data_IF_443952953024
#
_entry.id   IF_443952953024
#
_cell.length_a   1.000
_cell.length_b   1.000
_cell.length_c   1.000
_cell.angle_alpha   90.00
_cell.angle_beta   90.00
_cell.angle_gamma   90.00
#
_symmetry.space_group_name_H-M   'P 1'
#
loop_
_entity.id
_entity.type
_entity.pdbx_description
1 polymer ?
#
# COMPACT_ATOMS: atom_id res chain seq x y z
N UNK A 1 25.46 101.24 5.65
CA UNK A 1 25.75 99.53 5.27
C UNK A 1 24.75 98.68 5.89
N UNK A 2 24.06 97.97 4.41
CA UNK A 2 23.76 97.17 4.31
C UNK A 2 22.14 97.28 4.95
N UNK A 3 21.46 97.13 3.88
CA UNK A 3 20.29 96.42 3.47
C UNK A 3 19.47 95.72 4.14
N UNK A 4 17.78 96.08 4.03
CA UNK A 4 17.02 95.02 3.48
C UNK A 4 16.39 93.87 3.91
N UNK A 5 15.03 93.85 4.60
CA UNK A 5 13.81 93.73 3.55
C UNK A 5 12.67 93.83 4.36
N UNK A 6 11.83 94.48 4.02
CA UNK A 6 10.26 94.30 4.94
C UNK A 6 9.70 93.36 3.97
N UNK A 7 8.85 91.95 4.19
CA UNK A 7 7.96 92.18 3.52
C UNK A 7 6.69 90.86 4.32
N UNK A 8 4.84 91.59 4.39
CA UNK A 8 4.17 90.87 4.89
C UNK A 8 4.06 89.96 5.39
N UNK A 9 3.60 89.40 6.17
CA UNK A 9 2.70 87.84 6.46
C UNK A 9 0.94 87.79 6.40
N UNK A 10 0.58 87.62 4.83
CA UNK A 10 -0.96 87.38 4.82
C UNK A 10 -1.31 86.23 6.11
N UNK A 11 -2.62 86.63 7.18
CA UNK A 11 -3.50 85.06 7.23
C UNK A 11 -4.08 84.86 6.06
N UNK A 12 -3.96 83.49 5.65
CA UNK A 12 -5.36 82.87 4.85
C UNK A 12 -6.12 81.67 5.88
N UNK A 13 -7.10 82.57 5.50
CA UNK A 13 -8.48 81.86 6.48
C UNK A 13 -8.26 80.65 5.62
N UNK A 14 -8.58 79.45 6.57
CA UNK A 14 -8.63 78.47 5.65
C UNK A 14 -9.84 77.81 5.86
N UNK A 15 -10.72 77.78 4.53
CA UNK A 15 -12.06 77.37 4.23
C UNK A 15 -12.03 76.03 4.33
N UNK A 16 -12.46 75.05 5.36
CA UNK A 16 -12.28 73.83 5.42
C UNK A 16 -13.98 73.51 4.53
N UNK A 17 -13.21 72.96 3.58
CA UNK A 17 -13.78 71.98 2.26
C UNK A 17 -14.32 70.65 2.48
N UNK A 18 -15.45 70.45 3.37
CA UNK A 18 -15.75 69.12 3.52
C UNK A 18 -15.80 67.87 2.60
N UNK A 19 -14.91 67.53 1.75
CA UNK A 19 -14.85 66.81 0.94
C UNK A 19 -15.74 64.94 1.55
N UNK A 20 -17.06 64.92 1.19
CA UNK A 20 -17.62 64.13 1.57
C UNK A 20 -16.77 62.50 0.76
N UNK A 21 -15.95 62.21 0.92
CA UNK A 21 -15.70 60.73 0.52
C UNK A 21 -16.70 59.62 0.66
N UNK A 22 -17.22 59.71 -0.16
CA UNK A 22 -18.33 58.92 -0.22
C UNK A 22 -17.59 57.29 -0.84
N UNK A 23 -17.20 56.42 0.49
CA UNK A 23 -16.09 55.16 0.09
C UNK A 23 -17.55 54.09 -0.61
N UNK A 24 -17.66 54.29 -1.65
CA UNK A 24 -17.90 53.04 -2.71
C UNK A 24 -17.85 51.91 -2.05
N UNK A 25 -18.29 51.08 -0.93
CA UNK A 25 -18.31 49.57 -0.84
C UNK A 25 -18.52 49.12 -1.97
N UNK A 26 -17.53 48.73 -2.48
CA UNK A 26 -17.35 47.91 -3.79
C UNK A 26 -17.82 46.13 -3.00
N UNK A 27 -18.77 46.05 -2.58
CA UNK A 27 -19.21 44.14 -2.57
C UNK A 27 -19.18 43.99 -3.77
N UNK A 28 -18.39 43.25 -3.56
CA UNK A 28 -17.69 42.07 -4.65
C UNK A 28 -19.14 40.99 -4.05
N UNK A 29 -20.13 41.30 -4.96
CA UNK A 29 -21.48 40.07 -5.05
C UNK A 29 -20.25 38.63 -6.32
N UNK A 30 -19.54 38.03 -5.01
CA UNK A 30 -19.59 36.71 -5.45
C UNK A 30 -21.32 36.15 -6.16
N UNK A 31 -21.15 35.93 -7.34
CA UNK A 31 -22.88 35.07 -7.78
C UNK A 31 -22.46 33.90 -7.16
N UNK A 32 -23.14 33.87 -6.39
CA UNK A 32 -22.76 32.15 -6.00
C UNK A 32 -24.01 32.33 -6.75
N UNK A 33 -23.73 31.42 -7.66
CA UNK A 33 -24.64 30.62 -8.80
C UNK A 33 -24.72 29.33 -7.70
N UNK A 34 -25.78 29.46 -7.57
CA UNK A 34 -26.28 28.07 -6.16
C UNK A 34 -27.01 27.14 -7.80
N UNK A 35 -26.17 26.66 -9.14
CA UNK A 35 -26.26 26.46 -9.75
C UNK A 35 -25.47 24.93 -9.99
N UNK A 36 -26.18 24.16 -9.56
CA UNK A 36 -26.44 22.65 -9.05
C UNK A 36 -25.19 22.03 -8.94
N UNK A 37 -24.61 22.02 -7.51
CA UNK A 37 -23.70 20.51 -7.26
C UNK A 37 -24.48 19.69 -7.78
N UNK A 38 -23.85 18.28 -8.64
CA UNK A 38 -24.56 17.12 -9.31
C UNK A 38 -24.57 16.31 -8.13
N UNK A 39 -25.79 15.64 -8.15
CA UNK A 39 -26.11 14.71 -6.77
C UNK A 39 -24.53 13.32 -7.23
N UNK A 40 -24.40 12.90 -5.88
CA UNK A 40 -23.63 12.19 -6.14
C UNK A 40 -24.13 10.93 -6.88
N UNK A 41 -23.15 10.55 -7.53
CA UNK A 41 -23.34 9.06 -8.43
C UNK A 41 -24.02 7.85 -7.69
N UNK A 42 -24.99 7.20 -8.23
CA UNK A 42 -25.33 5.97 -7.25
C UNK A 42 -24.28 5.10 -6.96
N UNK A 43 -24.58 4.86 -5.65
CA UNK A 43 -23.64 3.80 -5.35
C UNK A 43 -23.11 2.52 -6.54
N UNK A 44 -22.00 2.09 -6.27
CA UNK A 44 -22.09 1.19 -7.21
C UNK A 44 -22.08 -0.15 -6.49
N UNK A 45 -22.32 -1.57 -6.92
CA UNK A 45 -22.44 -2.80 -6.26
C UNK A 45 -21.57 -3.38 -5.48
N UNK A 46 -21.63 -3.45 -4.71
CA UNK A 46 -20.27 -4.40 -3.69
C UNK A 46 -20.18 -5.85 -4.10
N UNK A 47 -19.66 -6.50 -4.50
CA UNK A 47 -19.24 -7.84 -4.14
C UNK A 47 -18.53 -8.71 -3.01
N UNK A 48 -18.49 -9.23 -2.61
CA UNK A 48 -17.70 -9.64 -1.54
C UNK A 48 -17.21 -11.36 -1.61
N UNK A 49 -16.08 -11.52 -2.06
CA UNK A 49 -15.61 -12.80 -2.30
C UNK A 49 -14.24 -12.98 -0.91
N UNK A 50 -14.41 -14.57 -1.08
CA UNK A 50 -13.35 -14.94 -0.02
C UNK A 50 -11.89 -15.47 -0.87
N UNK A 51 -10.64 -14.88 -0.33
CA UNK A 51 -9.34 -15.25 -0.89
C UNK A 51 -9.28 -16.51 -0.09
N UNK A 52 -8.77 -18.22 -1.30
CA UNK A 52 -8.24 -18.74 -0.74
C UNK A 52 -7.08 -18.80 0.23
N UNK A 53 -6.45 -18.84 1.36
CA UNK A 53 -5.00 -18.84 1.73
C UNK A 53 -4.84 -20.34 2.01
N UNK A 54 -3.44 -20.61 1.85
CA UNK A 54 -2.90 -21.84 2.80
C UNK A 54 -3.72 -22.54 3.74
N UNK A 55 -3.55 -24.00 3.80
CA UNK A 55 -4.04 -24.69 5.06
C UNK A 55 -3.50 -23.95 6.01
N UNK A 56 -4.47 -24.24 7.33
CA UNK A 56 -4.23 -23.60 8.51
C UNK A 56 -3.98 -24.81 9.39
N UNK A 57 -3.11 -24.58 10.40
CA UNK A 57 -3.01 -25.63 11.50
C UNK A 57 -3.13 -24.46 12.48
N UNK A 58 -3.45 -25.38 14.08
CA UNK A 58 -3.20 -25.29 15.44
C UNK A 58 -1.83 -25.69 15.84
N UNK A 59 -1.31 -26.69 15.35
CA UNK A 59 -0.49 -27.63 15.84
C UNK A 59 0.67 -26.93 15.15
N UNK A 60 1.87 -26.18 15.56
CA UNK A 60 2.96 -25.44 14.84
C UNK A 60 4.23 -26.20 15.33
N UNK A 61 4.22 -27.65 16.22
CA UNK A 61 5.08 -28.59 15.94
C UNK A 61 5.64 -29.25 14.93
N UNK A 62 7.21 -29.58 15.06
CA UNK A 62 6.97 -30.58 13.43
C UNK A 62 6.68 -31.43 13.01
N UNK A 63 5.63 -31.30 12.04
CA UNK A 63 4.96 -32.22 11.27
C UNK A 63 3.35 -31.91 12.16
N UNK A 64 3.35 -30.91 12.24
CA UNK A 64 1.95 -30.84 12.69
C UNK A 64 0.72 -30.30 11.64
N UNK A 65 1.91 -29.81 10.45
CA UNK A 65 1.07 -29.63 9.12
C UNK A 65 1.20 -31.29 8.31
N UNK A 66 0.27 -31.76 8.83
CA UNK A 66 0.69 -33.33 7.77
C UNK A 66 0.21 -33.24 6.01
N UNK A 67 0.68 -34.33 5.72
CA UNK A 67 -0.08 -34.34 4.14
C UNK A 67 -1.50 -34.83 4.27
N UNK A 68 -2.14 -35.14 5.18
CA UNK A 68 -3.65 -35.33 5.34
C UNK A 68 -4.16 -34.05 5.02
N UNK A 69 -3.67 -32.80 5.63
CA UNK A 69 -3.62 -31.45 5.74
C UNK A 69 -3.41 -30.72 4.27
N UNK A 70 -2.22 -30.91 4.21
CA UNK A 70 -1.68 -30.32 2.65
C UNK A 70 -0.82 -31.39 2.16
N UNK A 71 -1.57 -32.07 1.02
CA UNK A 71 -0.95 -33.06 0.25
C UNK A 71 0.44 -32.82 -0.58
N UNK A 72 1.01 -31.29 -0.38
CA UNK A 72 1.78 -30.55 -1.52
C UNK A 72 2.81 -30.70 -0.22
N UNK A 73 3.23 -30.58 1.01
CA UNK A 73 4.27 -30.21 1.84
C UNK A 73 4.45 -28.94 2.12
N UNK A 74 4.27 -28.40 1.17
CA UNK A 74 4.58 -26.62 1.33
C UNK A 74 4.16 -25.81 2.88
N UNK A 75 4.01 -26.90 3.51
CA UNK A 75 3.62 -26.04 5.23
C UNK A 75 1.77 -25.93 5.08
N UNK A 76 1.50 -25.38 6.51
CA UNK A 76 0.36 -24.91 6.83
C UNK A 76 0.55 -23.10 7.51
N UNK A 77 -0.25 -22.48 7.60
CA UNK A 77 -0.30 -21.14 7.99
C UNK A 77 -0.51 -21.44 9.68
N UNK A 78 0.18 -20.54 10.84
CA UNK A 78 -0.44 -20.81 11.80
C UNK A 78 -1.95 -19.98 12.25
N UNK A 79 -2.73 -20.72 12.64
CA UNK A 79 -4.44 -20.34 12.88
C UNK A 79 -4.45 -18.80 13.49
N UNK A 80 -3.44 -18.28 14.54
CA UNK A 80 -3.52 -16.76 15.07
C UNK A 80 -2.90 -15.78 15.00
N UNK A 81 -1.96 -16.39 14.44
CA UNK A 81 -0.63 -15.29 13.91
C UNK A 81 -0.14 -14.90 12.63
N UNK A 82 0.28 -14.26 12.12
CA UNK A 82 1.21 -13.94 11.14
C UNK A 82 0.82 -13.99 9.41
N UNK A 83 -0.70 -13.77 9.28
CA UNK A 83 -1.09 -13.34 7.76
C UNK A 83 -1.24 -11.59 7.88
N UNK A 84 -0.54 -11.46 7.18
CA UNK A 84 -0.95 -9.64 6.40
C UNK A 84 -0.96 -9.45 5.50
N UNK A 85 -2.16 -8.82 4.89
CA UNK A 85 -2.15 -7.92 3.26
C UNK A 85 -1.24 -7.53 2.74
N UNK A 86 -0.63 -7.27 1.99
CA UNK A 86 -0.36 -6.50 1.05
C UNK A 86 -1.22 -5.54 0.22
N UNK A 87 -0.49 -5.54 -0.98
CA UNK A 87 -1.05 -4.23 -1.86
C UNK A 87 -1.37 -5.48 -3.21
N UNK A 88 -2.56 -4.97 -4.16
CA UNK A 88 -2.31 -5.46 -5.44
C UNK A 88 -1.31 -5.72 -6.18
N UNK A 89 -1.15 -6.71 -7.30
CA UNK A 89 -0.44 -6.63 -7.90
C UNK A 89 -0.61 -5.40 -9.33
N UNK A 90 -0.10 -5.11 -9.78
CA UNK A 90 -0.77 -4.03 -10.98
C UNK A 90 -1.62 -4.93 -12.31
N UNK A 91 -1.29 -6.06 -11.96
CA UNK A 91 -3.04 -6.70 -12.83
C UNK A 91 -4.08 -6.44 -12.28
N UNK A 92 -4.37 -6.15 -11.05
CA UNK A 92 -5.79 -6.04 -10.39
C UNK A 92 -6.17 -7.51 -9.62
N UNK A 93 -5.70 -9.02 -10.06
CA UNK A 93 -5.84 -9.98 -9.73
C UNK A 93 -5.39 -10.70 -8.95
N UNK A 94 -4.56 -10.35 -8.43
CA UNK A 94 -3.53 -11.09 -7.53
C UNK A 94 -3.17 -10.29 -6.46
N UNK A 95 -3.36 -10.83 -5.11
CA UNK A 95 -3.27 -9.63 -3.60
C UNK A 95 -1.56 -11.01 -3.60
N UNK A 96 -1.19 -9.88 -2.94
CA UNK A 96 -0.03 -10.15 -1.94
C UNK A 96 -0.04 -10.20 -0.54
N UNK A 97 0.37 -11.41 0.28
CA UNK A 97 0.22 -11.44 1.89
C UNK A 97 1.35 -11.88 2.56
N UNK A 98 1.68 -11.31 3.43
CA UNK A 98 2.69 -12.26 4.16
C UNK A 98 1.64 -13.00 5.10
N UNK A 99 2.49 -14.57 5.47
CA UNK A 99 2.24 -15.50 5.97
C UNK A 99 3.18 -15.97 6.80
N UNK A 100 2.73 -17.07 7.81
CA UNK A 100 3.87 -17.73 8.67
C UNK A 100 3.38 -19.10 8.43
N UNK A 101 4.48 -19.95 7.82
CA UNK A 101 4.25 -21.11 7.45
C UNK A 101 4.64 -21.84 8.82
N UNK A 102 4.53 -23.02 9.68
CA UNK A 102 4.41 -23.90 11.29
C UNK A 102 4.13 -25.03 10.49
N UNK A 103 3.99 -25.66 11.33
CA UNK A 103 4.33 -27.71 11.67
C UNK A 103 4.26 -28.50 9.90
N UNK A 104 5.87 -27.55 9.44
CA UNK A 104 6.45 -28.31 8.51
C UNK A 104 7.50 -29.42 9.29
N UNK A 105 7.19 -30.57 8.46
CA UNK A 105 8.56 -31.66 8.50
C UNK A 105 9.52 -31.04 8.21
N UNK A 106 10.64 -31.63 9.39
CA UNK A 106 11.81 -31.55 9.22
C UNK A 106 12.67 -32.35 8.35
N UNK A 107 12.07 -33.58 8.09
CA UNK A 107 12.82 -34.39 7.28
C UNK A 107 13.13 -34.46 5.44
N UNK A 108 12.31 -33.82 4.87
CA UNK A 108 12.69 -32.93 4.10
C UNK A 108 13.20 -31.58 3.76
N UNK A 109 14.49 -31.15 2.44
CA UNK A 109 14.57 -30.07 2.47
C UNK A 109 13.91 -28.89 1.98
N UNK A 110 12.81 -29.91 0.91
CA UNK A 110 11.72 -29.43 0.59
C UNK A 110 10.83 -28.69 1.74
N UNK A 111 10.14 -29.42 2.40
CA UNK A 111 9.64 -28.78 3.51
C UNK A 111 9.97 -27.56 4.75
N UNK A 112 11.46 -27.51 4.91
CA UNK A 112 12.08 -26.72 4.97
C UNK A 112 12.33 -25.37 4.61
N UNK A 113 12.00 -25.15 3.01
CA UNK A 113 11.99 -23.86 2.46
C UNK A 113 11.08 -23.02 2.91
N UNK A 114 9.57 -23.41 3.23
CA UNK A 114 8.72 -22.99 3.23
C UNK A 114 8.50 -22.78 5.06
N UNK A 115 9.57 -23.12 6.31
CA UNK A 115 8.82 -22.22 7.68
C UNK A 115 9.34 -21.28 7.65
N UNK A 116 8.48 -20.38 8.28
CA UNK A 116 8.45 -19.22 8.93
C UNK A 116 7.96 -17.95 8.32
N UNK A 117 8.33 -16.92 8.34
CA UNK A 117 7.93 -16.16 7.74
C UNK A 117 8.00 -15.94 6.39
N UNK A 118 6.53 -15.66 5.07
CA UNK A 118 7.19 -16.03 3.97
C UNK A 118 6.09 -14.83 3.11
N UNK A 119 6.30 -14.17 1.77
CA UNK A 119 5.35 -13.87 0.89
C UNK A 119 4.84 -14.38 -0.17
N UNK A 120 3.74 -14.28 0.13
CA UNK A 120 2.49 -15.05 -0.73
C UNK A 120 1.87 -14.29 -1.57
N UNK A 121 1.33 -14.73 -2.89
CA UNK A 121 0.88 -14.64 -3.97
C UNK A 121 -0.62 -14.87 -3.75
N UNK A 122 -1.55 -14.39 -4.03
CA UNK A 122 -2.90 -14.87 -3.98
C UNK A 122 -3.83 -14.49 -5.18
N UNK A 123 -4.18 -15.94 -6.07
CA UNK A 123 -5.04 -15.48 -7.26
C UNK A 123 -6.75 -14.94 -6.67
N UNK A 124 -6.92 -13.45 -6.93
CA UNK A 124 -8.66 -12.51 -6.73
C UNK A 124 -9.69 -13.22 -7.17
N UNK A 125 -9.76 -14.42 -7.89
CA UNK A 125 -10.87 -14.69 -8.56
C UNK A 125 -10.70 -16.55 -8.86
N UNK A 126 -10.98 -16.66 -8.09
CA UNK A 126 -10.82 -18.67 -7.80
C UNK A 126 -10.02 -18.99 -8.51
N UNK A 127 -9.07 -18.39 -9.32
CA UNK A 127 -8.47 -19.59 -10.11
C UNK A 127 -7.01 -20.21 -9.29
N UNK A 128 -6.48 -21.45 -9.82
CA UNK A 128 -5.11 -21.24 -9.31
C UNK A 128 -4.03 -21.44 -10.21
N UNK A 129 -2.64 -21.50 -9.86
CA UNK A 129 -1.60 -21.62 -10.57
C UNK A 129 -1.45 -22.87 -10.93
N UNK A 130 -0.16 -23.25 -11.78
CA UNK A 130 -0.22 -24.65 -12.07
C UNK A 130 0.28 -25.82 -11.02
N UNK A 131 0.82 -25.04 -10.21
CA UNK A 131 1.00 -25.82 -8.72
C UNK A 131 -0.12 -27.06 -8.00
N UNK A 132 -1.74 -26.10 -8.66
CA UNK A 132 -3.06 -26.37 -8.33
C UNK A 132 -3.65 -25.16 -6.89
N UNK A 133 -2.46 -24.67 -6.56
CA UNK A 133 -3.10 -24.05 -5.24
C UNK A 133 -3.68 -22.13 -5.85
N UNK A 134 -4.31 -21.71 -5.07
CA UNK A 134 -4.93 -20.35 -5.23
C UNK A 134 -4.06 -19.37 -4.92
N UNK A 135 -2.61 -19.83 -3.99
CA UNK A 135 -1.70 -18.99 -3.93
C UNK A 135 -0.38 -19.66 -4.31
N UNK A 136 0.63 -18.73 -4.37
CA UNK A 136 2.08 -18.94 -4.55
C UNK A 136 3.20 -18.61 -3.70
N UNK A 137 4.08 -19.11 -3.50
CA UNK A 137 5.25 -18.72 -2.55
C UNK A 137 6.39 -17.49 -2.95
N UNK A 138 6.47 -16.92 -2.97
CA UNK A 138 7.88 -15.77 -3.51
C UNK A 138 8.84 -15.64 -2.99
N UNK A 139 9.19 -16.20 -1.81
CA UNK A 139 10.36 -16.30 -0.73
C UNK A 139 10.68 -17.58 -0.37
N UNK A 140 9.50 -18.21 -0.31
CA UNK A 140 9.91 -19.99 -0.35
C UNK A 140 11.52 -20.49 -0.93
N UNK A 141 12.43 -20.87 -0.27
CA UNK A 141 13.42 -21.89 -0.70
C UNK A 141 14.57 -20.39 -1.50
N UNK A 142 14.17 -19.30 -1.38
CA UNK A 142 14.99 -18.20 -2.01
C UNK A 142 16.15 -18.21 -1.45
N UNK A 143 17.36 -18.64 -1.89
CA UNK A 143 18.52 -18.76 -1.52
C UNK A 143 19.07 -17.16 -0.66
N UNK A 144 18.95 -17.28 0.74
CA UNK A 144 19.47 -16.05 1.38
C UNK A 144 20.44 -14.66 0.24
N UNK A 145 19.72 -13.97 -0.14
CA UNK A 145 20.44 -12.60 -0.55
C UNK A 145 21.15 -12.09 0.06
N UNK A 146 20.78 -12.02 1.47
CA UNK A 146 21.14 -11.26 2.77
C UNK A 146 22.25 -12.78 3.65
N UNK A 147 23.70 -12.04 4.01
CA UNK A 147 24.23 -12.26 5.07
C UNK A 147 23.79 -11.67 5.80
N UNK A 148 22.75 -11.34 6.31
CA UNK A 148 21.88 -10.36 7.48
C UNK A 148 21.52 -11.52 8.67
N UNK A 149 21.93 -11.61 9.82
CA UNK A 149 21.65 -12.26 10.94
C UNK A 149 20.42 -11.64 11.26
N UNK A 150 19.52 -10.92 10.77
CA UNK A 150 18.76 -10.29 10.69
C UNK A 150 17.22 -11.24 10.51
N UNK A 151 16.40 -11.57 10.72
CA UNK A 151 14.96 -11.89 11.00
C UNK A 151 14.49 -11.20 9.57
N UNK A 152 13.99 -12.08 8.73
CA UNK A 152 13.80 -11.62 7.58
C UNK A 152 12.01 -10.83 8.23
N UNK A 153 12.23 -9.53 7.99
CA UNK A 153 11.34 -8.83 8.00
C UNK A 153 10.27 -8.49 6.38
N UNK A 154 9.47 -9.54 6.45
CA UNK A 154 8.52 -9.57 5.47
C UNK A 154 7.37 -8.49 5.17
N UNK A 155 7.46 -7.91 6.47
CA UNK A 155 6.49 -7.12 6.66
C UNK A 155 5.62 -5.62 5.58
N UNK A 156 4.14 -5.58 5.56
CA UNK A 156 3.42 -4.57 4.24
C UNK A 156 4.12 -4.78 3.09
N UNK A 157 3.96 -6.30 2.43
CA UNK A 157 4.79 -6.45 0.74
C UNK A 157 3.50 -5.25 -0.15
N UNK A 158 4.33 -4.05 -0.88
CA UNK A 158 3.81 -3.78 -1.70
C UNK A 158 4.23 -4.46 -2.71
N UNK A 159 3.51 -4.56 -4.12
CA UNK A 159 4.15 -4.57 -5.34
C UNK A 159 4.33 -3.41 -6.37
N UNK A 160 5.85 -3.28 -7.26
CA UNK A 160 6.15 -2.62 -7.86
C UNK A 160 5.36 -2.06 -9.04
N UNK A 161 4.80 -1.23 -9.88
CA UNK A 161 4.21 -1.12 -11.17
C UNK A 161 4.50 -2.07 -12.36
N UNK A 162 5.83 -2.72 -12.11
CA UNK A 162 6.59 -3.30 -13.38
C UNK A 162 5.92 -4.65 -13.20
N UNK A 163 4.99 -5.63 -12.09
CA UNK A 163 4.37 -6.54 -11.83
C UNK A 163 5.86 -7.78 -11.61
N UNK A 164 7.30 -7.32 -11.82
CA UNK A 164 8.47 -8.30 -10.97
C UNK A 164 8.97 -8.07 -9.96
N UNK A 165 8.91 -7.56 -9.52
CA UNK A 165 8.96 -6.71 -7.22
C UNK A 165 8.29 -6.54 -6.83
N UNK A 166 8.45 -7.14 -5.53
CA UNK A 166 7.83 -6.71 -4.20
C UNK A 166 8.54 -5.78 -3.30
N UNK A 167 8.12 -4.91 -2.89
CA UNK A 167 8.67 -4.36 -1.69
C UNK A 167 8.17 -4.98 -0.36
N UNK A 168 9.27 -5.56 0.71
CA UNK A 168 8.77 -6.02 1.99
C UNK A 168 9.80 -5.79 2.69
N UNK A 169 8.72 -5.09 3.80
CA UNK A 169 10.22 -4.69 5.08
C UNK A 169 11.20 -3.83 4.33
N UNK A 170 12.20 -3.86 4.23
CA UNK A 170 13.59 -3.41 4.03
C UNK A 170 13.88 -4.22 2.92
N UNK A 171 13.46 -5.44 2.30
CA UNK A 171 13.99 -6.49 1.28
C UNK A 171 12.83 -6.08 -0.36
N UNK A 172 13.33 -6.04 -1.17
CA UNK A 172 12.99 -6.42 -2.81
C UNK A 172 13.08 -7.24 -3.21
N UNK A 173 11.96 -8.44 -3.23
CA UNK A 173 11.76 -9.66 -4.17
C UNK A 173 11.97 -9.68 -4.94
N UNK A 174 12.96 -9.83 -6.59
CA UNK A 174 12.83 -9.75 -7.41
C UNK A 174 13.02 -11.24 -8.17
N UNK A 175 11.49 -11.59 -9.05
CA UNK A 175 12.13 -13.01 -9.50
C UNK A 175 12.91 -12.94 -11.14
N UNK A 176 13.49 -11.70 -11.34
CA UNK A 176 13.84 -11.47 -12.62
C UNK A 176 13.15 -11.49 -13.92
N UNK A 177 11.58 -12.27 -13.73
CA UNK A 177 10.11 -12.68 -14.13
C UNK A 177 9.39 -11.68 -13.98
N UNK A 178 7.69 -12.10 -14.70
CA UNK A 178 6.82 -11.82 -13.40
C UNK A 178 6.19 -12.36 -12.76
N UNK A 179 6.01 -11.84 -11.58
CA UNK A 179 5.21 -12.53 -10.32
C UNK A 179 4.26 -13.64 -10.34
N UNK A 180 3.71 -13.45 -11.51
CA UNK A 180 2.92 -14.64 -11.92
C UNK A 180 2.99 -15.35 -12.66
N UNK A 181 4.48 -15.47 -13.21
CA UNK A 181 4.74 -16.46 -14.03
C UNK A 181 5.08 -17.44 -13.02
N UNK A 182 4.58 -18.44 -13.81
CA UNK A 182 5.55 -19.97 -12.99
C UNK A 182 7.27 -20.12 -13.09
N UNK A 183 7.67 -19.58 -13.86
CA UNK A 183 9.39 -18.97 -13.81
C UNK A 183 9.71 -18.51 -12.41
N UNK A 184 8.48 -17.55 -12.33
CA UNK A 184 8.71 -17.00 -10.58
C UNK A 184 8.24 -18.28 -9.52
N UNK A 185 9.48 -19.02 -9.31
CA UNK A 185 9.26 -19.91 -8.42
C UNK A 185 10.33 -20.52 -8.00
N UNK A 186 10.62 -19.87 -6.82
CA UNK A 186 12.10 -20.21 -5.73
C UNK A 186 12.12 -21.61 -5.65
N UNK A 187 11.95 -22.41 -6.40
CA UNK A 187 12.23 -24.10 -5.95
C UNK A 187 13.77 -24.16 -6.63
#
# INVERSE_FOLDING_TARGET
MLLATAISSFTPAVFGSALAAAASRQTSQWLYSDNQVPHPPSPEPISITSLSLPPVTHNTAPGGCSRHINSLETGCIAASTGLQAGSFLPDGNHVLATVTFVGTRNDSESSKVHDGKQVIIVKAAGEVFPSGDSWKCITCGAKDYSNSSIAKDYSYPQAFSDGRRVLAGAYVIDCGKNLTSDECDVD
#
